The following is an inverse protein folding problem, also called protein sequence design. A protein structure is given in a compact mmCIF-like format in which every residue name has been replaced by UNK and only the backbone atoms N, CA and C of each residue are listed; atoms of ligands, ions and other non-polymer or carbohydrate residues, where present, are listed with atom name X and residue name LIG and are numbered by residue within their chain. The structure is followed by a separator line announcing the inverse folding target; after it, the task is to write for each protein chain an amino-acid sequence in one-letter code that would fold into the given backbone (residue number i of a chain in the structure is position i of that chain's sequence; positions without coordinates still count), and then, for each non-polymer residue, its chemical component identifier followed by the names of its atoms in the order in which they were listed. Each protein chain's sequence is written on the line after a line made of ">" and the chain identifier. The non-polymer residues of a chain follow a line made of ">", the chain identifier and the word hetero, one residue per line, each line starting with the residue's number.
data_IF_849701606701
#
_entry.id   IF_849701606701
#
_cell.length_a   1.000
_cell.length_b   1.000
_cell.length_c   1.000
_cell.angle_alpha   90.00
_cell.angle_beta   90.00
_cell.angle_gamma   90.00
#
_symmetry.space_group_name_H-M   'P 1'
#
loop_
_entity.id
_entity.type
_entity.pdbx_description
1 polymer ?
#
# COMPACT_ATOMS: atom_id res chain seq x y z
N UNK A 1 2.42 -6.85 2.14
CA UNK A 1 2.01 -6.63 1.53
C UNK A 1 0.46 -7.12 1.01
N UNK A 2 0.27 -8.20 1.64
CA UNK A 2 -0.82 -9.06 1.09
C UNK A 2 -2.24 -8.39 2.47
N UNK A 3 -1.41 -8.43 3.58
CA UNK A 3 -2.44 -7.63 4.68
C UNK A 3 -2.95 -5.96 4.49
N UNK A 4 -2.19 -5.46 3.59
CA UNK A 4 -1.78 -4.18 3.09
C UNK A 4 -2.81 -3.77 2.11
N UNK A 5 -2.73 -4.88 1.27
CA UNK A 5 -3.57 -4.98 0.44
C UNK A 5 -5.34 -5.26 0.34
N UNK A 6 -5.78 -6.02 1.46
CA UNK A 6 -6.54 -6.73 2.05
C UNK A 6 -7.84 -5.51 2.62
N UNK A 7 -6.48 -5.24 4.07
CA UNK A 7 -7.06 -3.36 4.69
C UNK A 7 -7.49 -2.27 3.39
N UNK A 8 -6.83 -2.08 2.44
CA UNK A 8 -7.34 -1.36 1.65
C UNK A 8 -8.49 -2.31 0.31
N UNK A 9 -8.72 -3.01 0.15
CA UNK A 9 -9.82 -3.81 -0.41
C UNK A 9 -11.58 -3.32 -0.10
N UNK A 10 -11.11 -3.50 1.94
CA UNK A 10 -12.19 -3.31 2.65
C UNK A 10 -12.17 -1.63 2.82
N UNK A 11 -11.91 -0.61 1.76
CA UNK A 11 -11.68 0.81 2.17
C UNK A 11 -10.99 1.42 3.63
N UNK A 12 -10.29 0.63 4.34
CA UNK A 12 -9.71 1.27 5.01
C UNK A 12 -8.63 2.60 5.07
N UNK A 13 -8.03 3.13 6.03
CA UNK A 13 -7.21 4.16 5.43
C UNK A 13 -6.12 3.40 6.04
N UNK A 14 -4.75 3.61 5.98
CA UNK A 14 -3.40 3.92 6.04
C UNK A 14 -3.06 4.66 7.01
N UNK A 15 -2.73 4.35 8.52
CA UNK A 15 -2.26 5.34 9.53
C UNK A 15 -0.49 6.08 8.77
N UNK A 16 -0.56 7.12 9.55
CA UNK A 16 0.99 7.44 9.32
C UNK A 16 1.89 6.75 9.35
N UNK A 17 1.91 6.07 9.99
CA UNK A 17 3.40 5.23 10.39
C UNK A 17 3.43 3.87 9.96
N UNK A 18 2.30 3.51 9.62
CA UNK A 18 2.06 2.73 8.81
C UNK A 18 2.68 3.23 7.37
N UNK A 19 2.25 4.09 6.60
CA UNK A 19 2.59 4.52 5.60
C UNK A 19 4.16 4.55 5.39
N UNK A 20 3.88 5.05 6.13
CA UNK A 20 5.90 5.79 6.44
C UNK A 20 6.26 4.21 6.28
N UNK A 21 6.04 3.23 7.16
CA UNK A 21 6.69 1.44 7.36
C UNK A 21 6.94 1.25 5.68
N UNK A 22 5.95 1.37 4.87
CA UNK A 22 4.95 0.93 4.00
C UNK A 22 6.20 1.32 2.63
N UNK A 23 6.25 2.60 2.91
CA UNK A 23 7.25 2.84 1.77
C UNK A 23 8.75 2.73 1.97
N UNK A 24 9.17 3.07 3.61
CA UNK A 24 10.63 2.77 3.72
C UNK A 24 11.08 0.89 3.20
N UNK A 25 10.29 0.45 3.53
CA UNK A 25 10.37 -1.20 2.67
C UNK A 25 9.84 -1.31 1.31
N UNK A 26 9.52 -0.32 0.85
CA UNK A 26 9.55 -0.31 -0.93
C UNK A 26 11.04 -0.06 -1.50
N UNK A 27 11.42 1.25 -0.56
CA UNK A 27 12.61 2.02 -0.93
C UNK A 27 13.86 1.34 -0.77
N UNK A 28 13.53 -0.28 0.27
CA UNK A 28 14.75 -1.11 0.47
C UNK A 28 14.81 -2.11 -0.19
N UNK A 29 13.69 -2.28 -1.18
CA UNK A 29 13.36 -3.45 -2.25
C UNK A 29 12.65 -5.06 -1.36
N UNK A 30 11.91 -4.50 -0.50
CA UNK A 30 11.16 -5.90 0.18
C UNK A 30 9.85 -6.18 -0.28
N UNK A 31 9.47 -5.49 -1.62
CA UNK A 31 8.09 -5.33 -2.20
C UNK A 31 8.85 -5.88 -3.65
N UNK A 32 8.34 -6.61 -4.62
CA UNK A 32 8.74 -7.08 -5.53
C UNK A 32 7.47 -5.93 -6.33
N UNK A 33 7.96 -5.35 -7.52
CA UNK A 33 7.69 -4.58 -9.02
C UNK A 33 5.92 -5.07 -8.97
N UNK A 34 5.53 -6.38 -8.65
CA UNK A 34 4.12 -6.82 -8.85
C UNK A 34 3.13 -6.10 -7.63
N UNK A 35 4.20 -6.56 -6.24
CA UNK A 35 3.50 -6.11 -5.22
C UNK A 35 3.32 -4.56 -5.55
N UNK A 36 4.41 -3.49 -5.48
CA UNK A 36 4.07 -2.24 -5.89
C UNK A 36 3.47 -1.58 -7.02
N UNK A 37 2.90 -2.66 -7.63
CA UNK A 37 1.98 -2.22 -8.76
C UNK A 37 0.99 -2.42 -8.53
N UNK A 38 0.41 -3.41 -7.72
CA UNK A 38 -1.21 -3.39 -7.01
C UNK A 38 -1.44 -2.28 -5.49
N UNK A 39 0.06 -1.96 -5.25
CA UNK A 39 -0.39 -1.10 -4.11
C UNK A 39 -1.38 0.56 -4.85
N UNK A 40 -0.45 0.86 -5.77
CA UNK A 40 -0.14 1.73 -6.31
C UNK A 40 -1.75 1.71 -6.97
N UNK A 41 -2.55 0.72 -7.61
CA UNK A 41 -3.64 0.22 -8.70
C UNK A 41 -4.60 0.75 -7.40
N UNK A 42 -4.56 -0.15 -6.56
CA UNK A 42 -5.34 0.11 -5.51
C UNK A 42 -5.75 1.46 -4.89
N UNK A 43 -4.93 1.89 -4.26
CA UNK A 43 -4.58 3.41 -3.60
C UNK A 43 -5.42 4.18 -5.27
N UNK A 44 -5.34 4.43 -6.22
CA UNK A 44 -5.18 5.61 -7.41
C UNK A 44 -6.87 4.73 -7.94
N UNK A 45 -7.72 3.44 -7.48
CA UNK A 45 -8.65 3.23 -7.79
C UNK A 45 -9.39 3.93 -6.40
N UNK A 46 -9.10 4.38 -5.05
CA UNK A 46 -9.85 5.51 -3.99
C UNK A 46 -10.04 6.43 -4.59
N UNK A 47 -11.13 7.66 -4.21
CA UNK A 47 -11.03 8.91 -3.82
C UNK A 47 -10.16 9.06 -2.64
N UNK A 48 -8.87 9.39 -2.69
CA UNK A 48 -7.77 10.09 -1.30
C UNK A 48 -8.73 11.35 -1.51
N UNK A 49 -9.96 11.35 -0.06
CA UNK A 49 -10.35 12.25 0.36
C UNK A 49 -10.12 12.58 1.40
#
# INVERSE_FOLDING_TARGET
>A
MKQILYKLFEHQYLGRDEARTILQNIAQGKYNDVQVASLITVFLMRNIS
#
